data_IF_059806873337
#
_entry.id   IF_059806873337
#
_cell.length_a   1.000
_cell.length_b   1.000
_cell.length_c   1.000
_cell.angle_alpha   90.00
_cell.angle_beta   90.00
_cell.angle_gamma   90.00
#
_symmetry.space_group_name_H-M   'P 1'
#
loop_
_entity.id
_entity.type
_entity.pdbx_description
1 polymer ?
#
# COMPACT_ATOMS: atom_id res chain seq x y z
N UNK A 1 10.87 12.66 23.62
CA UNK A 1 11.11 12.14 22.31
C UNK A 1 11.06 10.11 22.85
N UNK A 2 11.57 9.67 23.20
CA UNK A 2 11.28 8.32 23.36
C UNK A 2 9.90 8.22 24.68
N UNK A 3 9.30 8.69 25.48
CA UNK A 3 8.36 8.07 25.39
C UNK A 3 7.18 8.35 24.91
N UNK A 4 7.17 9.48 23.95
CA UNK A 4 6.36 9.08 23.12
C UNK A 4 6.17 7.87 21.79
N UNK A 5 7.43 7.83 21.25
CA UNK A 5 7.40 6.34 20.57
C UNK A 5 7.27 5.25 21.42
N UNK A 6 7.60 5.00 22.55
CA UNK A 6 7.15 4.48 23.41
C UNK A 6 5.36 3.69 23.60
N UNK A 7 4.92 4.94 23.56
CA UNK A 7 3.39 5.00 24.20
C UNK A 7 2.80 5.26 22.84
N UNK A 8 2.80 5.56 21.81
CA UNK A 8 2.41 5.71 20.25
C UNK A 8 2.55 4.51 19.14
N UNK A 9 3.92 4.10 19.68
CA UNK A 9 4.15 2.98 18.76
C UNK A 9 4.03 1.63 19.53
N UNK A 10 4.88 1.21 20.11
CA UNK A 10 5.17 0.23 21.01
C UNK A 10 4.09 -0.42 21.75
N UNK A 11 3.13 0.24 22.45
CA UNK A 11 2.37 -0.06 23.68
C UNK A 11 0.90 -0.82 22.66
N UNK A 12 0.55 0.14 21.68
CA UNK A 12 -0.47 -0.81 20.61
C UNK A 12 0.12 -1.67 20.09
N UNK A 13 0.98 -2.06 19.62
CA UNK A 13 1.84 -3.15 19.65
C UNK A 13 1.88 -4.52 20.14
N UNK A 14 2.41 -4.51 21.19
CA UNK A 14 2.47 -5.24 22.29
C UNK A 14 1.11 -5.87 22.92
N UNK A 15 0.40 -4.68 23.09
CA UNK A 15 -1.20 -5.17 23.47
C UNK A 15 -1.87 -5.98 22.72
N UNK A 16 -1.64 -6.06 20.91
CA UNK A 16 -2.00 -6.71 19.69
C UNK A 16 -1.51 -7.89 20.05
N UNK A 17 -0.09 -8.34 20.32
CA UNK A 17 0.40 -9.15 20.34
C UNK A 17 0.06 -10.34 21.68
N UNK A 18 -0.25 -9.47 22.85
CA UNK A 18 -0.67 -10.08 23.98
C UNK A 18 -2.25 -10.70 23.72
N UNK A 19 -2.90 -9.91 23.15
CA UNK A 19 -4.25 -9.98 22.88
C UNK A 19 -4.12 -11.41 21.84
N UNK A 20 -3.30 -11.36 20.94
CA UNK A 20 -3.26 -12.68 20.04
C UNK A 20 -2.66 -13.33 20.79
N UNK A 21 -1.65 -13.45 21.53
CA UNK A 21 -1.32 -14.94 22.19
C UNK A 21 -2.41 -15.40 23.04
N UNK A 22 -3.31 -14.70 23.81
CA UNK A 22 -4.83 -15.27 23.88
C UNK A 22 -5.50 -16.03 23.10
N UNK A 23 -5.59 -15.20 22.03
CA UNK A 23 -6.13 -15.91 21.17
C UNK A 23 -5.73 -17.25 20.24
N UNK A 24 -4.68 -17.24 20.12
CA UNK A 24 -4.09 -18.84 19.83
C UNK A 24 -4.12 -19.45 21.20
N UNK A 25 -3.54 -19.22 21.92
CA UNK A 25 -4.04 -20.15 23.29
C UNK A 25 -5.00 -21.06 22.96
N UNK A 26 -6.53 -19.81 23.15
CA UNK A 26 -7.59 -20.03 23.66
C UNK A 26 -8.49 -21.35 21.80
N UNK A 27 -7.56 -21.31 21.32
CA UNK A 27 -7.25 -22.87 19.62
C UNK A 27 -6.51 -23.97 19.89
N UNK A 28 -5.84 -23.80 21.21
CA UNK A 28 -4.77 -24.77 21.23
C UNK A 28 -3.46 -24.70 20.68
N UNK A 29 -3.27 -23.58 20.47
CA UNK A 29 -1.51 -23.50 19.90
C UNK A 29 -1.02 -23.13 20.73
N UNK A 30 0.08 -22.92 21.15
CA UNK A 30 1.18 -22.54 21.49
C UNK A 30 1.82 -21.38 20.81
N UNK A 31 1.70 -19.83 21.63
CA UNK A 31 1.77 -18.91 21.27
C UNK A 31 3.84 -18.94 21.17
N UNK A 32 4.83 -19.65 21.90
CA UNK A 32 5.84 -19.99 21.59
C UNK A 32 6.12 -20.48 19.94
N UNK A 33 5.64 -20.87 19.54
CA UNK A 33 5.55 -21.63 18.01
C UNK A 33 5.31 -20.14 17.04
N UNK A 34 4.50 -19.44 17.45
CA UNK A 34 4.30 -17.84 16.64
C UNK A 34 5.78 -17.46 16.58
N UNK A 35 6.14 -17.13 17.80
CA UNK A 35 8.04 -16.66 18.12
C UNK A 35 8.88 -17.22 17.19
N UNK A 36 9.02 -18.71 17.41
CA UNK A 36 9.38 -19.78 16.45
C UNK A 36 9.28 -19.26 15.10
N UNK A 37 8.15 -19.22 14.21
CA UNK A 37 8.12 -19.07 13.18
C UNK A 37 8.56 -17.73 12.68
N UNK A 38 8.46 -16.30 13.25
CA UNK A 38 9.31 -15.44 13.64
C UNK A 38 10.31 -15.29 13.12
N UNK A 39 11.13 -16.21 14.17
CA UNK A 39 12.38 -15.92 14.17
C UNK A 39 13.38 -17.03 13.09
N UNK A 40 12.22 -18.23 12.54
CA UNK A 40 12.59 -18.82 11.41
C UNK A 40 12.61 -17.50 9.85
N UNK A 41 11.54 -16.89 9.94
CA UNK A 41 11.46 -16.33 8.94
C UNK A 41 12.82 -15.01 8.53
N UNK A 42 13.27 -14.52 9.67
CA UNK A 42 14.42 -13.84 9.60
C UNK A 42 15.72 -14.67 9.66
N UNK A 43 15.67 -15.85 9.35
CA UNK A 43 16.89 -16.76 9.36
C UNK A 43 16.89 -17.51 7.79
N UNK A 44 15.99 -17.38 7.51
CA UNK A 44 15.67 -17.29 5.85
C UNK A 44 15.75 -16.72 4.76
N UNK A 45 16.70 -16.47 3.85
CA UNK A 45 17.01 -15.18 3.11
C UNK A 45 16.06 -15.31 2.08
N UNK A 46 15.24 -16.43 1.78
CA UNK A 46 14.02 -16.18 0.67
C UNK A 46 12.88 -15.74 1.56
N UNK A 47 13.25 -16.15 2.63
CA UNK A 47 11.67 -15.59 3.31
C UNK A 47 11.51 -14.19 3.71
N UNK A 48 12.94 -13.50 3.62
CA UNK A 48 13.31 -12.26 3.82
C UNK A 48 12.89 -11.23 2.66
N UNK A 49 13.22 -12.11 1.24
CA UNK A 49 13.52 -11.54 0.09
C UNK A 49 11.49 -11.28 -0.17
N UNK A 50 11.08 -12.22 0.23
CA UNK A 50 8.97 -12.59 0.20
C UNK A 50 8.29 -11.14 1.22
N UNK A 51 9.17 -10.68 2.12
CA UNK A 51 8.70 -9.57 2.78
C UNK A 51 8.66 -8.12 1.83
N UNK A 52 9.74 -8.10 1.31
CA UNK A 52 10.03 -7.69 0.52
C UNK A 52 9.20 -7.48 -0.64
N UNK A 53 9.18 -8.01 -1.55
CA UNK A 53 8.28 -8.60 -2.44
C UNK A 53 6.82 -8.35 -2.35
N UNK A 54 5.95 -8.64 -0.84
CA UNK A 54 5.14 -7.88 -0.22
C UNK A 54 4.35 -6.25 0.25
N UNK A 55 6.29 -5.72 0.59
CA UNK A 55 6.30 -4.48 1.05
C UNK A 55 5.83 -3.91 -0.28
N UNK A 56 6.79 -3.94 -1.44
CA UNK A 56 6.10 -3.21 -2.73
C UNK A 56 5.09 -2.83 -2.67
N UNK A 57 4.03 -3.40 -3.11
CA UNK A 57 2.67 -2.66 -3.28
C UNK A 57 1.95 -1.97 -2.33
N UNK A 58 2.38 -2.29 -1.21
CA UNK A 58 1.85 -1.68 0.34
C UNK A 58 2.63 -0.44 0.25
N UNK A 59 4.06 -0.50 -0.07
CA UNK A 59 4.73 0.98 -0.31
C UNK A 59 4.08 2.30 -0.99
N UNK A 60 3.48 1.73 -2.22
CA UNK A 60 2.83 2.47 -3.59
C UNK A 60 1.79 2.78 -2.86
N UNK A 61 0.74 1.78 -2.19
CA UNK A 61 -0.80 2.39 -1.89
C UNK A 61 -0.54 2.89 -0.95
N UNK A 62 0.56 2.80 0.29
CA UNK A 62 0.91 3.31 1.55
C UNK A 62 0.90 5.04 0.98
N UNK A 63 1.60 4.96 0.32
CA UNK A 63 2.03 5.94 0.01
C UNK A 63 0.83 6.96 -0.86
N UNK A 64 0.42 6.48 -1.96
CA UNK A 64 -1.04 7.11 -2.60
C UNK A 64 -1.97 7.23 -1.29
N UNK A 65 -2.26 6.66 -0.28
CA UNK A 65 -3.34 7.52 0.55
C UNK A 65 -2.88 7.82 1.65
N UNK A 66 -1.79 8.42 1.88
CA UNK A 66 -0.45 9.34 2.61
C UNK A 66 -1.02 10.36 2.03
N UNK A 67 -0.57 10.68 0.98
CA UNK A 67 -0.54 11.79 0.09
C UNK A 67 -1.62 12.54 0.11
N UNK A 68 -3.09 11.72 -0.39
CA UNK A 68 -4.39 12.38 -0.47
C UNK A 68 -4.81 12.94 1.39
N UNK A 69 -4.31 11.78 1.91
CA UNK A 69 -4.93 12.51 3.68
C UNK A 69 -3.89 13.95 3.85
N UNK A 70 -2.95 14.03 3.34
CA UNK A 70 -1.91 15.46 3.54
C UNK A 70 -2.81 16.62 3.28
N UNK A 71 -3.73 16.20 2.04
CA UNK A 71 -4.47 17.49 1.45
C UNK A 71 -5.81 17.18 2.03
N UNK A 72 -5.94 16.90 3.15
CA UNK A 72 -7.27 16.66 3.87
C UNK A 72 -8.31 15.77 3.35
N UNK A 73 -7.71 15.09 2.37
CA UNK A 73 -8.89 13.94 1.16
C UNK A 73 -8.45 12.34 1.77
N UNK A 74 -9.49 11.52 1.01
CA UNK A 74 -9.64 10.57 1.93
C UNK A 74 -9.81 9.14 0.54
N UNK A 75 -8.49 9.14 0.04
CA UNK A 75 -8.55 8.35 -1.19
C UNK A 75 -8.78 6.88 -0.69
N UNK A 76 -10.13 5.92 -0.56
CA UNK A 76 -10.31 4.96 -0.91
C UNK A 76 -10.35 4.19 -1.59
N UNK A 77 -10.21 4.67 -3.10
CA UNK A 77 -9.72 4.49 -4.51
C UNK A 77 -8.44 4.01 -4.65
N UNK A 78 -7.65 3.60 -3.92
CA UNK A 78 -5.94 3.21 -4.15
C UNK A 78 -6.34 1.80 -4.90
N UNK A 79 -6.96 0.82 -4.39
CA UNK A 79 -7.48 -0.23 -4.66
C UNK A 79 -7.60 -0.38 -6.23
N UNK A 80 -8.73 0.01 -6.83
CA UNK A 80 -9.41 0.45 -8.05
C UNK A 80 -8.04 1.31 -9.08
N UNK A 81 -7.24 2.08 -8.60
CA UNK A 81 -6.18 2.80 -9.22
C UNK A 81 -4.47 1.59 -9.46
N UNK A 82 -4.61 1.29 -8.33
CA UNK A 82 -3.60 -0.27 -8.41
C UNK A 82 -3.96 -1.10 -9.77
N UNK A 83 -5.12 -1.50 -9.59
CA UNK A 83 -5.50 -2.67 -10.64
C UNK A 83 -5.54 -1.93 -12.15
N UNK A 84 -6.03 -0.59 -11.84
CA UNK A 84 -5.77 -0.04 -13.69
C UNK A 84 -4.16 0.31 -13.94
N UNK A 85 -3.50 0.78 -12.74
CA UNK A 85 -2.46 1.05 -13.12
C UNK A 85 -1.21 -0.36 -13.83
N UNK A 86 -1.61 -1.41 -13.32
CA UNK A 86 -1.15 -2.76 -13.28
C UNK A 86 -1.63 -3.48 -14.62
N UNK A 87 -2.84 -2.91 -14.53
CA UNK A 87 -3.72 -3.44 -16.27
C UNK A 87 -3.09 -2.85 -17.65
N UNK A 88 -3.14 -1.66 -17.30
CA UNK A 88 -2.51 -0.76 -18.23
C UNK A 88 -1.11 -1.22 -18.92
N UNK A 89 -0.52 -1.19 -17.87
CA UNK A 89 1.23 -1.20 -17.63
C UNK A 89 1.47 -3.00 -18.33
N UNK A 90 0.80 -3.72 -18.19
CA UNK A 90 0.42 -4.63 -19.02
C UNK A 90 0.08 -5.09 -20.36
N UNK A 91 -0.93 -4.08 -20.66
CA UNK A 91 -1.50 -4.22 -21.91
C UNK A 91 -0.07 -3.33 -22.23
N UNK A 92 0.67 -2.46 -22.31
CA UNK A 92 1.66 -2.07 -22.92
C UNK A 92 3.05 -2.83 -23.26
N UNK A 93 2.89 -3.55 -21.78
CA UNK A 93 4.56 -4.58 -21.95
C UNK A 93 4.13 -5.52 -23.51
N UNK A 94 2.80 -6.21 -22.92
CA UNK A 94 2.46 -7.13 -23.98
C UNK A 94 2.26 -6.18 -25.96
N UNK A 95 1.74 -5.28 -25.68
CA UNK A 95 1.86 -4.96 -27.30
C UNK A 95 3.08 -4.33 -27.58
N UNK A 96 3.84 -4.17 -26.85
CA UNK A 96 5.92 -3.38 -27.09
C UNK A 96 6.30 -4.32 -27.18
N UNK A 97 5.73 -5.94 -26.62
CA UNK A 97 6.96 -7.37 -26.73
C UNK A 97 7.57 -7.50 -27.80
N UNK A 98 8.69 -7.42 -28.23
CA UNK A 98 10.05 -7.24 -29.66
C UNK A 98 10.94 -6.43 -29.19
N UNK A 99 10.38 -4.89 -28.58
CA UNK A 99 10.91 -3.65 -28.60
C UNK A 99 11.99 -3.65 -27.97
N UNK A 100 12.87 -2.75 -27.64
CA UNK A 100 14.08 -2.59 -26.55
C UNK A 100 13.41 -2.73 -25.52
N UNK A 101 14.27 -3.27 -24.42
CA UNK A 101 13.73 -4.12 -23.03
C UNK A 101 13.87 -2.49 -21.96
N UNK A 102 14.07 -1.32 -22.39
CA UNK A 102 14.38 -0.10 -21.32
C UNK A 102 13.24 0.19 -21.88
N UNK A 103 12.53 0.51 -23.13
CA UNK A 103 12.08 1.42 -23.90
C UNK A 103 10.18 0.88 -23.45
N UNK A 104 9.93 -0.43 -23.24
CA UNK A 104 8.91 -1.51 -22.91
C UNK A 104 8.75 -1.65 -21.62
N UNK A 105 9.98 -1.53 -20.98
CA UNK A 105 9.97 -1.06 -18.92
C UNK A 105 9.41 0.13 -18.86
N UNK A 106 9.85 1.26 -19.12
CA UNK A 106 9.65 2.79 -18.69
C UNK A 106 8.48 3.03 -19.32
N UNK A 107 8.14 3.19 -20.68
CA UNK A 107 6.88 2.84 -21.40
C UNK A 107 5.28 2.28 -20.17
N UNK A 108 5.65 1.06 -19.90
CA UNK A 108 4.83 0.08 -19.09
C UNK A 108 4.64 0.81 -17.76
N UNK A 109 5.69 1.43 -17.08
CA UNK A 109 5.46 1.92 -15.98
C UNK A 109 5.10 3.06 -15.67
N UNK A 110 5.62 4.22 -17.29
CA UNK A 110 4.86 5.52 -17.03
C UNK A 110 2.83 5.16 -17.35
N UNK A 111 2.99 4.25 -18.26
CA UNK A 111 1.23 3.44 -18.43
C UNK A 111 0.92 3.97 -16.83
N UNK A 112 0.94 2.92 -16.21
CA UNK A 112 0.21 2.80 -14.99
C UNK A 112 0.80 3.44 -14.06
N UNK A 113 1.55 4.99 -14.10
CA UNK A 113 1.39 6.09 -12.88
C UNK A 113 0.32 6.61 -13.90
N UNK A 114 0.54 7.33 -15.25
CA UNK A 114 -0.79 7.97 -15.48
C UNK A 114 -2.05 7.38 -15.51
N UNK A 115 -2.10 6.67 -15.78
CA UNK A 115 -3.68 5.59 -15.54
C UNK A 115 -4.32 5.71 -14.76
N UNK A 116 -3.63 5.09 -13.58
CA UNK A 116 -3.81 5.31 -12.39
C UNK A 116 -3.79 6.54 -11.84
N UNK A 117 -3.15 7.81 -11.85
CA UNK A 117 -3.74 9.15 -11.77
C UNK A 117 -4.42 9.49 -12.51
N UNK A 118 -4.85 9.61 -13.47
CA UNK A 118 -5.89 9.97 -14.14
C UNK A 118 -7.42 9.00 -13.61
N UNK A 119 -7.17 8.04 -13.39
CA UNK A 119 -8.43 7.57 -12.62
C UNK A 119 -8.96 7.78 -11.43
N UNK A 120 -7.66 8.18 -10.40
CA UNK A 120 -8.27 8.99 -9.15
C UNK A 120 -8.43 10.59 -9.61
N UNK A 121 -7.90 11.29 -10.33
CA UNK A 121 -8.35 12.24 -10.81
C UNK A 121 -9.81 12.64 -10.80
N UNK A 122 -10.54 11.86 -11.58
CA UNK A 122 -11.91 11.65 -11.80
C UNK A 122 -12.61 12.13 -10.49
N UNK A 123 -11.97 11.31 -9.28
CA UNK A 123 -13.15 11.85 -8.10
C UNK A 123 -12.46 12.92 -7.38
N UNK A 124 -11.22 13.28 -7.68
CA UNK A 124 -10.70 14.85 -7.34
C UNK A 124 -11.65 16.00 -8.08
N UNK A 125 -11.82 15.81 -9.12
CA UNK A 125 -12.59 16.82 -10.17
C UNK A 125 -13.92 16.62 -9.71
N UNK A 126 -14.35 15.77 -9.71
CA UNK A 126 -15.74 15.24 -9.24
C UNK A 126 -16.16 16.12 -7.37
N UNK A 127 -15.43 16.01 -6.73
CA UNK A 127 -15.10 16.92 -5.01
C UNK A 127 -14.77 18.43 -5.79
N UNK A 128 -13.64 18.94 -6.50
CA UNK A 128 -13.43 20.26 -6.54
C UNK A 128 -14.49 20.62 -7.08
N UNK A 129 -15.42 19.90 -8.05
CA UNK A 129 -16.33 21.06 -9.18
C UNK A 129 -17.61 21.11 -8.24
N UNK A 130 -18.12 19.71 -8.13
CA UNK A 130 -19.37 19.27 -7.59
C UNK A 130 -19.29 18.86 -6.15
N UNK A 131 -18.32 19.16 -5.12
CA UNK A 131 -18.73 18.91 -4.10
C UNK A 131 -18.94 17.55 -3.25
N UNK A 132 -18.94 16.01 -4.58
CA UNK A 132 -19.44 15.19 -4.09
C UNK A 132 -18.40 14.48 -3.02
N UNK A 133 -18.76 13.59 -3.15
CA UNK A 133 -17.89 12.98 -1.53
C UNK A 133 -16.49 11.82 -2.24
N UNK A 134 -15.28 12.41 -2.05
CA UNK A 134 -14.70 11.62 -2.88
C UNK A 134 -14.37 9.67 -2.41
N UNK A 135 -14.87 9.56 -1.21
CA UNK A 135 -15.08 8.60 -0.46
C UNK A 135 -15.92 7.94 -1.60
N UNK A 136 -17.51 8.01 -1.61
CA UNK A 136 -17.95 7.58 -2.36
C UNK A 136 -17.65 7.12 -4.12
N UNK A 137 -17.59 8.18 -4.36
CA UNK A 137 -16.77 8.24 -6.07
C UNK A 137 -15.83 6.97 -6.39
N UNK A 138 -14.71 7.26 -4.72
CA UNK A 138 -13.54 6.32 -5.05
C UNK A 138 -14.06 4.76 -4.85
N UNK A 139 -14.87 4.88 -4.18
CA UNK A 139 -15.85 3.18 -4.08
C UNK A 139 -16.11 2.80 -5.04
N UNK A 140 -16.87 3.54 -5.77
CA UNK A 140 -17.64 2.93 -7.19
C UNK A 140 -16.55 3.05 -7.99
N UNK A 141 -15.33 3.72 -8.29
CA UNK A 141 -14.22 3.34 -9.44
C UNK A 141 -13.33 2.26 -8.67
N UNK A 142 -13.41 1.50 -7.74
CA UNK A 142 -12.76 0.32 -7.18
C UNK A 142 -13.56 -0.61 -8.28
N UNK A 143 -14.81 -1.06 -8.12
CA UNK A 143 -15.68 -1.78 -8.74
C UNK A 143 -15.56 -1.88 -9.78
N UNK A 144 -15.66 -0.66 -10.80
CA UNK A 144 -15.58 0.03 -12.04
C UNK A 144 -14.30 -0.65 -12.63
N UNK A 145 -13.35 -0.39 -11.75
CA UNK A 145 -11.99 -1.16 -11.80
C UNK A 145 -12.24 -2.56 -12.00
N UNK A 146 -12.63 -3.18 -11.18
CA UNK A 146 -12.34 -4.40 -10.99
C UNK A 146 -13.48 -5.56 -12.08
N UNK A 147 -14.37 -4.97 -12.41
CA UNK A 147 -14.64 -5.51 -13.62
C UNK A 147 -14.54 -4.55 -15.04
N UNK A 148 -14.03 -3.85 -15.11
CA UNK A 148 -13.13 -3.21 -16.02
C UNK A 148 -11.88 -4.20 -16.29
N UNK A 149 -11.13 -4.74 -15.56
CA UNK A 149 -9.81 -5.32 -16.08
C UNK A 149 -10.21 -6.79 -16.36
N UNK A 150 -11.63 -7.68 -15.33
CA UNK A 150 -12.43 -8.86 -16.09
C UNK A 150 -12.90 -8.40 -17.30
N UNK A 151 -12.93 -7.56 -17.74
CA UNK A 151 -13.81 -7.54 -19.52
C UNK A 151 -12.24 -7.47 -20.56
N UNK A 152 -11.51 -6.62 -20.01
CA UNK A 152 -10.11 -5.99 -21.12
C UNK A 152 -9.48 -7.39 -20.56
N UNK A 153 -9.00 -8.16 -19.85
CA UNK A 153 -7.85 -9.37 -19.93
C UNK A 153 -8.25 -10.15 -21.05
N UNK A 154 -9.38 -11.32 -21.11
CA UNK A 154 -9.76 -11.69 -22.15
C UNK A 154 -9.70 -11.44 -23.34
N UNK A 155 -10.03 -10.00 -23.54
CA UNK A 155 -10.28 -9.20 -25.03
C UNK A 155 -8.80 -8.67 -25.93
N UNK A 156 -8.09 -8.20 -24.71
CA UNK A 156 -7.56 -7.60 -25.19
C UNK A 156 -5.97 -8.11 -25.14
N UNK A 157 -5.51 -9.12 -23.84
CA UNK A 157 -4.04 -9.60 -23.29
C UNK A 157 -4.54 -10.50 -22.91
N UNK A 158 -5.35 -11.97 -23.65
CA UNK A 158 -5.63 -12.91 -23.10
C UNK A 158 -4.48 -13.66 -22.92
N UNK A 159 -4.08 -14.64 -22.18
CA UNK A 159 -2.86 -15.37 -21.78
C UNK A 159 -3.69 -16.99 -22.16
N UNK A 160 -3.35 -17.58 -21.38
CA UNK A 160 -4.03 -19.42 -21.57
C UNK A 160 -5.67 -19.82 -21.42
N UNK A 161 -6.11 -18.66 -20.35
CA UNK A 161 -7.30 -18.77 -20.20
C UNK A 161 -8.18 -16.92 -20.33
N UNK A 162 -9.32 -16.85 -19.72
CA UNK A 162 -10.18 -15.37 -19.75
C UNK A 162 -9.71 -15.27 -18.33
N UNK A 163 -8.65 -14.98 -17.39
CA UNK A 163 -8.55 -14.70 -15.94
C UNK A 163 -7.08 -14.02 -15.99
N UNK A 164 -5.96 -15.00 -17.16
CA UNK A 164 -5.07 -14.68 -16.77
C UNK A 164 -4.54 -13.95 -18.02
N UNK A 165 -3.64 -12.82 -18.35
CA UNK A 165 -2.81 -12.37 -19.39
C UNK A 165 -1.88 -12.90 -20.35
N UNK A 166 -1.55 -13.09 -21.45
CA UNK A 166 -0.12 -13.19 -21.61
C UNK A 166 1.17 -12.66 -20.37
N UNK A 167 2.31 -13.91 -20.57
CA UNK A 167 2.99 -13.36 -19.77
C UNK A 167 4.10 -12.11 -19.94
N UNK A 168 4.64 -11.40 -18.73
CA UNK A 168 4.90 -10.19 -18.98
C UNK A 168 6.31 -10.06 -19.25
N UNK A 169 6.96 -10.58 -20.28
CA UNK A 169 8.30 -11.51 -20.04
C UNK A 169 9.42 -10.29 -21.54
N UNK A 170 10.27 -9.92 -21.74
CA UNK A 170 11.20 -9.67 -22.40
C UNK A 170 11.55 -10.92 -23.97
N UNK A 171 11.93 -10.49 -24.93
CA UNK A 171 11.89 -11.21 -26.17
C UNK A 171 12.97 -11.96 -25.89
N UNK A 172 13.89 -12.26 -25.00
CA UNK A 172 14.69 -13.46 -24.17
C UNK A 172 14.23 -13.97 -23.07
N UNK A 173 12.32 -13.84 -22.75
CA UNK A 173 11.93 -14.50 -21.93
C UNK A 173 12.15 -14.24 -20.16
N UNK A 174 12.78 -12.93 -20.19
CA UNK A 174 13.28 -12.86 -18.84
C UNK A 174 12.23 -11.80 -18.57
N UNK A 175 11.67 -11.79 -17.09
CA UNK A 175 10.80 -10.44 -16.37
C UNK A 175 11.36 -9.64 -16.42
N UNK A 176 10.39 -8.23 -16.90
CA UNK A 176 11.18 -6.92 -16.40
C UNK A 176 11.85 -6.27 -15.76
N UNK A 177 11.68 -6.81 -14.40
CA UNK A 177 11.91 -6.35 -13.23
C UNK A 177 12.87 -7.33 -12.81
N UNK A 178 13.41 -8.87 -13.23
CA UNK A 178 13.95 -9.35 -12.64
C UNK A 178 15.23 -8.80 -12.37
N UNK A 179 16.08 -9.20 -11.35
CA UNK A 179 17.69 -9.13 -11.19
C UNK A 179 18.40 -10.09 -10.61
N UNK A 180 19.12 -10.84 -11.62
CA UNK A 180 20.03 -11.81 -11.28
C UNK A 180 20.99 -11.91 -9.82
N UNK A 181 21.53 -10.91 -9.76
CA UNK A 181 22.32 -10.21 -8.53
C UNK A 181 21.48 -10.27 -7.67
N UNK A 182 20.13 -9.61 -7.67
CA UNK A 182 19.24 -9.47 -6.04
C UNK A 182 18.43 -11.36 -6.06
N UNK A 183 18.28 -11.75 -7.35
CA UNK A 183 18.01 -13.28 -7.02
C UNK A 183 18.75 -14.36 -6.47
N UNK A 184 20.49 -13.98 -6.55
CA UNK A 184 21.43 -14.66 -6.25
C UNK A 184 22.00 -14.49 -4.82
N UNK A 185 21.64 -13.20 -4.07
CA UNK A 185 21.63 -13.10 -2.73
C UNK A 185 20.59 -13.39 -1.71
N UNK A 186 19.70 -13.42 -2.28
CA UNK A 186 18.44 -13.93 -1.58
C UNK A 186 17.58 -15.24 -1.92
N UNK A 187 18.21 -15.88 -2.98
CA UNK A 187 17.56 -17.12 -3.43
C UNK A 187 16.29 -16.67 -3.75
N UNK A 188 16.00 -15.96 -4.61
CA UNK A 188 14.32 -15.68 -4.53
C UNK A 188 14.06 -15.05 -6.17
N UNK A 189 13.47 -15.60 -6.88
CA UNK A 189 13.01 -15.03 -8.16
C UNK A 189 11.76 -13.67 -8.47
N UNK A 190 11.19 -13.89 -7.41
CA UNK A 190 10.24 -12.34 -7.21
C UNK A 190 10.84 -11.56 -7.28
N UNK A 191 12.21 -10.82 -6.52
CA UNK A 191 12.63 -9.52 -5.75
C UNK A 191 13.40 -9.72 -6.82
N UNK A 192 12.77 -8.56 -7.60
CA UNK A 192 14.15 -7.83 -8.18
C UNK A 192 13.87 -6.02 -8.52
N UNK A 193 14.38 -5.10 -9.60
CA UNK A 193 14.92 -3.96 -9.17
C UNK A 193 13.21 -2.92 -9.01
N UNK A 194 11.93 -4.00 -8.92
CA UNK A 194 11.10 -3.31 -8.50
C UNK A 194 11.33 -2.61 -7.31
N UNK A 195 11.86 -3.15 -6.08
CA UNK A 195 11.87 -2.67 -4.41
C UNK A 195 12.90 -0.89 -4.55
N UNK A 196 13.97 -0.87 -5.24
CA UNK A 196 14.47 0.17 -5.68
C UNK A 196 13.60 1.06 -6.10
N UNK A 197 12.53 1.01 -7.54
CA UNK A 197 11.61 2.06 -7.90
C UNK A 197 10.62 1.98 -6.40
N UNK A 198 10.06 1.29 -5.55
CA UNK A 198 9.39 1.58 -5.07
C UNK A 198 9.93 2.69 -3.74
N UNK A 199 11.31 2.22 -3.28
CA UNK A 199 12.45 3.37 -2.50
C UNK A 199 12.16 4.44 -3.59
N UNK A 200 12.35 4.55 -4.46
CA UNK A 200 12.52 5.81 -5.43
C UNK A 200 11.53 6.86 -5.28
N UNK A 201 10.04 5.93 -5.51
CA UNK A 201 8.82 6.49 -4.89
C UNK A 201 8.36 7.44 -3.29
N UNK A 202 9.12 6.48 -2.47
CA UNK A 202 9.25 7.04 -1.12
C UNK A 202 9.98 8.62 -0.95
N UNK A 203 11.18 8.64 -2.02
CA UNK A 203 11.94 9.79 -1.94
C UNK A 203 11.29 10.69 -2.72
N UNK A 204 10.58 10.61 -3.55
CA UNK A 204 9.66 11.37 -4.72
C UNK A 204 8.51 11.83 -3.72
N UNK A 205 7.90 11.01 -2.93
CA UNK A 205 6.46 11.43 -1.91
C UNK A 205 7.36 12.25 -1.17
N UNK A 206 9.21 11.87 -0.01
CA UNK A 206 9.67 13.55 0.85
C UNK A 206 9.74 14.50 0.00
N UNK A 207 10.32 14.45 -1.16
CA UNK A 207 10.75 15.84 -1.70
C UNK A 207 9.71 16.65 -2.27
N UNK A 208 8.45 15.84 -2.73
CA UNK A 208 7.35 16.69 -3.09
C UNK A 208 6.46 17.12 -2.36
N UNK A 209 6.18 16.41 -0.92
CA UNK A 209 5.23 17.05 0.05
C UNK A 209 6.18 18.06 1.23
N UNK A 210 7.47 17.55 1.47
CA UNK A 210 8.00 17.87 2.44
C UNK A 210 9.20 19.33 2.05
N UNK A 211 9.37 19.34 0.57
CA UNK A 211 10.74 20.12 0.32
C UNK A 211 10.29 20.90 -0.69
N UNK A 212 8.81 20.97 -1.32
CA UNK A 212 8.13 21.98 -2.82
C UNK A 212 7.18 23.14 -1.70
N UNK A 213 7.22 24.17 -2.81
CA UNK A 213 6.11 25.33 -2.64
C UNK A 213 4.72 24.09 -2.57
N UNK A 214 4.71 23.49 -3.79
CA UNK A 214 3.70 22.61 -3.91
C UNK A 214 2.81 22.11 -2.82
N UNK A 215 4.17 21.18 -2.38
CA UNK A 215 3.55 20.74 -1.10
C UNK A 215 3.36 21.06 0.30
N UNK A 216 3.66 22.24 -0.01
CA UNK A 216 3.08 23.10 1.19
C UNK A 216 1.72 23.87 0.56
N UNK A 217 1.51 23.99 -0.05
CA UNK A 217 0.28 24.62 -0.60
C UNK A 217 -1.06 23.02 -0.60
N UNK A 218 -0.68 22.12 -0.70
CA UNK A 218 -1.48 20.69 -0.45
C UNK A 218 -1.53 20.83 0.78
N UNK A 219 -0.84 20.77 1.65
CA UNK A 219 -0.49 20.78 3.32
C UNK A 219 -1.61 21.80 3.53
N UNK A 220 -1.81 23.49 3.39
CA UNK A 220 -2.15 24.33 3.93
C UNK A 220 -4.06 23.82 3.46
N UNK A 221 -3.64 23.35 2.08
CA UNK A 221 -5.05 23.23 1.72
C UNK A 221 -5.96 21.95 2.68
N UNK A 222 -5.26 20.84 2.90
CA UNK A 222 -5.74 20.17 3.95
C UNK A 222 -6.16 20.45 5.11
N UNK A 223 -5.47 21.48 5.85
CA UNK A 223 -5.86 21.99 7.46
C UNK A 223 -7.06 22.86 6.98
N UNK A 224 -6.47 23.77 5.96
CA UNK A 224 -8.13 24.80 6.33
C UNK A 224 -8.36 25.30 4.55
N UNK A 225 -9.02 24.48 3.84
CA UNK A 225 -9.58 24.92 2.51
C UNK A 225 -9.62 26.58 2.22
N UNK A 226 -10.25 27.32 2.91
CA UNK A 226 -10.92 28.57 2.76
C UNK A 226 -9.98 29.63 3.21
N UNK A 227 -9.45 29.40 4.00
CA UNK A 227 -8.18 29.99 5.05
C UNK A 227 -7.01 29.88 3.69
N UNK A 228 -6.76 28.81 3.12
CA UNK A 228 -5.79 28.66 1.94
C UNK A 228 -6.55 29.77 0.66
N UNK A 229 -8.11 29.69 0.33
CA UNK A 229 -8.49 30.05 -1.30
C UNK A 229 -8.13 31.47 -0.95
N UNK A 230 -8.57 32.57 0.68
CA UNK A 230 -8.25 33.76 1.18
C UNK A 230 -7.08 34.13 0.83
N UNK A 231 -5.59 33.41 1.02
CA UNK A 231 -4.43 33.96 0.63
C UNK A 231 -4.40 33.45 -0.76
N UNK A 232 -4.85 33.08 -1.98
CA UNK A 232 -4.89 33.00 -3.50
C UNK A 232 -4.26 31.66 -3.52
N UNK A 233 -4.03 30.67 -2.93
CA UNK A 233 -4.16 29.21 -3.11
C UNK A 233 -5.23 28.91 -4.09
N UNK A 234 -5.03 28.38 -5.05
CA UNK A 234 -6.27 27.39 -5.86
C UNK A 234 -6.50 26.20 -5.86
N UNK A 235 -7.48 26.25 -4.37
CA UNK A 235 -8.04 25.18 -3.82
C UNK A 235 -8.45 23.70 -4.31
N UNK A 236 -9.15 24.24 -5.74
CA UNK A 236 -10.11 22.86 -6.48
C UNK A 236 -8.73 22.69 -7.46
N UNK A 237 -7.68 23.17 -7.93
CA UNK A 237 -6.38 22.35 -8.57
C UNK A 237 -5.67 21.54 -7.33
N UNK A 238 -5.61 21.80 -6.59
CA UNK A 238 -4.84 21.42 -5.36
C UNK A 238 -5.36 20.21 -5.32
N UNK A 239 -6.81 20.26 -5.04
CA UNK A 239 -7.65 18.76 -4.74
C UNK A 239 -7.69 17.92 -5.85
N UNK A 240 -7.71 18.20 -7.04
CA UNK A 240 -7.59 17.39 -8.01
C UNK A 240 -6.34 17.13 -8.58
N UNK A 241 -5.18 17.34 -8.22
CA UNK A 241 -3.41 17.46 -8.45
C UNK A 241 -3.27 16.11 -7.23
N UNK A 242 -3.68 16.94 -6.13
CA UNK A 242 -3.50 16.10 -5.04
C UNK A 242 -3.53 14.17 -5.02
N UNK A 243 -5.17 14.02 -5.72
CA UNK A 243 -5.84 12.95 -6.23
C UNK A 243 -5.33 12.30 -6.83
N UNK A 244 -5.19 13.14 -8.07
CA UNK A 244 -4.21 12.47 -9.21
C UNK A 244 -2.45 11.93 -9.08
N UNK A 245 -1.78 12.52 -8.33
CA UNK A 245 -0.63 12.05 -7.31
C UNK A 245 -0.75 10.75 -6.80
N UNK A 246 -1.25 10.88 -5.69
CA UNK A 246 -2.15 9.83 -5.12
C UNK A 246 -2.44 8.47 -5.83
N UNK A 247 -3.25 8.47 -6.97
CA UNK A 247 -3.17 7.82 -8.18
C UNK A 247 -2.28 7.48 -8.64
N UNK A 248 -1.78 8.03 -8.86
CA UNK A 248 -0.58 7.70 -9.22
C UNK A 248 0.71 6.75 -9.01
N UNK A 249 0.69 7.22 -7.54
CA UNK A 249 1.46 6.39 -6.57
C UNK A 249 0.96 4.88 -6.79
N UNK A 250 -0.01 4.85 -6.52
CA UNK A 250 -1.52 3.39 -6.38
C UNK A 250 -0.95 2.44 -7.72
N UNK A 251 -1.30 3.15 -8.76
CA UNK A 251 -0.65 2.53 -10.67
C UNK A 251 0.65 2.49 -10.40
N UNK A 252 1.63 3.09 -10.20
CA UNK A 252 3.07 2.21 -9.91
C UNK A 252 2.79 1.25 -9.42
N UNK A 253 2.57 1.23 -8.41
CA UNK A 253 2.58 -0.06 -7.58
C UNK A 253 1.73 -1.20 -8.15
N UNK A 254 0.46 -0.92 -8.98
CA UNK A 254 0.13 -2.20 -9.41
C UNK A 254 1.10 -2.36 -10.62
N UNK A 255 1.57 -1.63 -11.62
CA UNK A 255 2.88 -1.81 -12.49
C UNK A 255 4.10 -2.79 -12.00
N UNK A 256 4.59 -2.36 -10.66
CA UNK A 256 5.33 -3.05 -9.98
C UNK A 256 5.09 -4.08 -9.80
N UNK A 257 3.76 -4.70 -9.18
CA UNK A 257 3.27 -6.22 -8.80
C UNK A 257 3.49 -6.77 -10.10
N UNK A 258 2.29 -6.29 -11.18
CA UNK A 258 2.34 -7.29 -12.28
C UNK A 258 3.64 -7.31 -13.08
N UNK A 259 4.59 -6.50 -13.11
CA UNK A 259 5.32 -6.44 -14.21
C UNK A 259 7.05 -7.32 -13.25
N UNK A 260 6.95 -7.22 -12.17
CA UNK A 260 7.84 -7.75 -11.11
C UNK A 260 7.27 -9.23 -10.60
N UNK A 261 6.75 -9.69 -9.39
CA UNK A 261 6.48 -11.26 -8.55
C UNK A 261 5.54 -11.35 -9.77
N UNK A 262 4.54 -11.44 -9.76
CA UNK A 262 3.32 -11.94 -10.79
C UNK A 262 3.70 -12.13 -12.07
N UNK A 263 4.37 -11.20 -12.86
CA UNK A 263 4.92 -11.68 -14.19
C UNK A 263 3.79 -11.44 -15.36
N UNK A 264 2.37 -11.18 -15.07
CA UNK A 264 0.77 -10.99 -15.49
C UNK A 264 0.07 -10.02 -14.45
N UNK A 265 -1.17 -10.13 -15.56
CA UNK A 265 -2.01 -9.40 -15.37
C UNK A 265 -3.20 -10.26 -14.73
N UNK A 266 -3.67 -10.43 -13.63
CA UNK A 266 -4.80 -11.20 -13.37
C UNK A 266 -6.53 -10.70 -12.88
N UNK A 267 -6.90 -11.27 -13.93
CA UNK A 267 -8.01 -10.67 -14.05
C UNK A 267 -9.19 -11.55 -12.73
N UNK A 268 -8.82 -11.66 -11.22
CA UNK A 268 -9.53 -11.86 -10.51
C UNK A 268 -10.94 -11.52 -9.97
N UNK A 269 -11.58 -12.25 -9.56
CA UNK A 269 -12.88 -12.07 -9.03
C UNK A 269 -13.57 -11.04 -7.65
N UNK A 270 -12.19 -11.02 -7.30
CA UNK A 270 -12.16 -10.31 -5.83
C UNK A 270 -10.44 -9.21 -5.76
N UNK A 271 -10.82 -8.54 -5.06
CA UNK A 271 -10.31 -7.29 -4.76
C UNK A 271 -8.96 -7.94 -3.86
N UNK A 272 -7.19 -7.33 -4.53
CA UNK A 272 -6.32 -7.92 -4.09
C UNK A 272 -5.78 -7.45 -2.88
N UNK A 273 -6.02 -6.65 -2.38
CA UNK A 273 -6.57 -5.96 -0.87
C UNK A 273 -5.63 -4.99 -0.71
N UNK A 274 -4.95 -4.55 -2.13
CA UNK A 274 -3.47 -4.14 -1.43
C UNK A 274 -2.99 -2.36 -1.20
N UNK A 275 -4.26 -1.62 -1.62
CA UNK A 275 -4.84 -0.08 -1.32
C UNK A 275 -5.80 -0.03 -0.40
N UNK A 276 -6.40 -0.90 -0.09
CA UNK A 276 -7.11 -1.15 1.13
C UNK A 276 -5.96 -1.31 2.79
N UNK A 277 -5.08 -2.10 2.47
CA UNK A 277 -3.87 -1.96 3.47
C UNK A 277 -3.14 -1.33 3.42
N UNK A 278 -3.23 -0.43 2.34
CA UNK A 278 -2.45 0.63 2.12
C UNK A 278 -2.83 1.84 2.61
N UNK A 279 -4.47 1.89 3.01
CA UNK A 279 -4.70 2.53 4.33
C UNK A 279 -4.25 2.92 5.50
N UNK A 280 -4.07 1.44 6.38
CA UNK A 280 -3.59 0.82 6.84
C UNK A 280 -1.94 1.74 7.35
N UNK A 281 -1.16 1.28 6.00
CA UNK A 281 0.00 1.53 6.04
C UNK A 281 0.30 3.04 6.37
N UNK A 282 -0.25 3.79 5.70
CA UNK A 282 -0.55 5.50 5.69
C UNK A 282 -0.99 5.96 7.23
N UNK A 283 -1.69 5.26 8.21
CA UNK A 283 -1.63 5.84 9.10
C UNK A 283 -1.20 5.26 10.30
N UNK A 284 -0.70 4.15 9.95
CA UNK A 284 0.50 4.02 10.75
C UNK A 284 1.48 4.70 10.53
N UNK A 285 2.17 4.97 9.26
CA UNK A 285 3.41 5.77 9.01
C UNK A 285 2.73 7.38 9.84
N UNK A 286 1.89 7.62 9.89
CA UNK A 286 1.11 8.89 10.14
C UNK A 286 1.35 9.58 9.25
N UNK A 287 0.79 9.41 8.06
CA UNK A 287 1.01 9.71 6.85
C UNK A 287 2.40 10.49 6.24
N UNK A 288 3.28 9.95 6.81
CA UNK A 288 4.75 10.42 6.67
C UNK A 288 5.42 9.62 5.39
N UNK A 289 6.31 9.77 4.85
CA UNK A 289 7.39 9.18 3.70
C UNK A 289 7.59 7.54 4.53
N UNK A 290 8.52 8.34 5.50
CA UNK A 290 9.41 7.09 6.44
C UNK A 290 8.18 6.22 6.87
N UNK A 291 7.41 6.91 7.48
CA UNK A 291 6.34 6.19 8.51
C UNK A 291 5.81 5.29 7.57
N UNK A 292 4.92 5.76 6.26
CA UNK A 292 4.75 4.69 4.92
C UNK A 292 5.61 3.65 4.64
N UNK A 293 6.81 4.02 4.72
CA UNK A 293 7.35 2.69 4.31
C UNK A 293 8.05 1.55 5.50
N UNK A 294 7.83 2.18 6.72
CA UNK A 294 8.27 1.56 7.42
C UNK A 294 6.89 0.72 8.03
N UNK A 295 5.50 1.36 8.13
CA UNK A 295 4.21 1.00 7.87
C UNK A 295 4.11 -0.71 6.67
N UNK A 296 4.87 -0.39 6.03
CA UNK A 296 4.92 -1.20 4.84
C UNK A 296 5.52 -2.24 5.09
N UNK A 297 6.76 -2.24 5.74
CA UNK A 297 7.43 -3.11 5.96
C UNK A 297 6.70 -4.25 6.66
N UNK A 298 5.99 -3.23 8.15
CA UNK A 298 5.84 -4.32 9.39
C UNK A 298 4.61 -5.26 8.48
N UNK A 299 3.60 -4.46 7.60
CA UNK A 299 2.83 -5.52 6.69
C UNK A 299 3.14 -6.21 5.98
N UNK A 300 4.04 -5.97 5.13
CA UNK A 300 5.06 -7.03 3.93
C UNK A 300 5.26 -8.29 5.44
N UNK A 301 5.68 -7.85 6.39
CA UNK A 301 6.13 -8.90 7.24
C UNK A 301 4.98 -10.00 7.45
N UNK A 302 4.12 -9.33 7.83
CA UNK A 302 2.76 -9.97 8.44
C UNK A 302 1.86 -10.60 7.52
N UNK A 303 2.43 -10.27 6.16
CA UNK A 303 1.76 -11.30 4.75
C UNK A 303 2.79 -12.55 4.82
N UNK A 304 3.74 -12.22 4.94
CA UNK A 304 4.95 -13.64 5.14
C UNK A 304 4.06 -14.56 5.75
N UNK A 305 4.31 -14.27 7.37
CA UNK A 305 3.84 -14.54 8.80
C UNK A 305 2.73 -15.15 8.74
N UNK A 306 1.50 -15.07 7.86
CA UNK A 306 0.54 -15.20 8.06
C UNK A 306 -0.03 -16.74 7.16
N UNK A 307 0.74 -17.10 6.20
CA UNK A 307 0.46 -18.29 5.49
C UNK A 307 1.66 -19.36 5.90
N UNK A 308 2.81 -19.14 6.92
CA UNK A 308 3.54 -20.03 7.73
C UNK A 308 3.20 -20.05 9.03
N UNK A 309 2.07 -19.50 9.62
CA UNK A 309 1.29 -19.77 10.67
C UNK A 309 0.25 -20.94 10.48
N UNK A 310 -0.32 -21.23 8.93
CA UNK A 310 -1.02 -22.16 8.30
C UNK A 310 -0.30 -23.34 8.63
N UNK A 311 1.03 -23.39 7.76
CA UNK A 311 1.59 -25.03 7.76
C UNK A 311 1.29 -25.33 9.20
N UNK A 312 1.62 -24.54 10.66
CA UNK A 312 1.79 -25.24 12.27
C UNK A 312 0.25 -25.10 12.36
N UNK A 313 -0.52 -25.15 11.69
CA UNK A 313 -1.91 -25.23 12.02
C UNK A 313 -2.88 -24.86 12.87
N UNK A 314 -2.08 -23.23 12.98
CA UNK A 314 -2.69 -21.70 13.71
C UNK A 314 -3.29 -21.40 11.52
N UNK A 315 -5.22 -21.38 12.06
CA UNK A 315 -6.47 -21.31 11.13
C UNK A 315 -5.45 -19.89 10.36
N UNK A 316 -5.74 -19.84 9.19
CA UNK A 316 -5.62 -17.80 8.36
C UNK A 316 -6.39 -17.57 8.82
N UNK A 317 -7.98 -17.46 9.54
CA UNK A 317 -8.04 -16.23 10.16
C UNK A 317 -7.94 -15.65 11.39
N UNK A 318 -7.12 -16.55 12.34
CA UNK A 318 -6.85 -16.14 13.39
C UNK A 318 -5.49 -15.47 13.05
N UNK A 319 -4.33 -14.91 11.72
CA UNK A 319 -3.57 -14.59 11.96
C UNK A 319 -4.34 -13.26 11.16
N UNK A 320 -5.12 -13.36 10.11
CA UNK A 320 -5.76 -12.00 9.92
C UNK A 320 -6.40 -11.25 10.93
N UNK A 321 -6.65 -11.63 11.79
CA UNK A 321 -7.65 -11.43 12.86
C UNK A 321 -6.19 -10.59 13.67
N UNK A 322 -5.02 -11.32 13.75
CA UNK A 322 -4.09 -10.54 14.61
C UNK A 322 -3.65 -8.95 13.61
N UNK A 323 -3.38 -9.20 12.20
CA UNK A 323 -3.23 -8.04 11.91
C UNK A 323 -4.40 -6.76 12.00
N UNK A 324 -5.85 -7.31 11.94
CA UNK A 324 -7.05 -6.10 12.06
C UNK A 324 -6.62 -6.14 13.95
N UNK A 325 -5.94 -6.39 14.55
CA UNK A 325 -5.68 -5.82 15.85
C UNK A 325 -4.74 -5.07 16.17
N UNK A 326 -3.67 -5.47 15.09
CA UNK A 326 -2.59 -4.47 15.01
C UNK A 326 -2.71 -2.68 14.10
N UNK A 327 -3.80 -3.07 13.22
CA UNK A 327 -4.33 -1.83 12.64
C UNK A 327 -5.17 -1.17 13.71
N UNK A 328 -6.25 -1.96 14.24
CA UNK A 328 -7.09 -1.12 15.33
C UNK A 328 -6.32 -0.82 16.50
N UNK A 329 -5.44 -1.06 17.13
CA UNK A 329 -4.57 -0.53 18.38
C UNK A 329 -3.76 0.58 17.95
N UNK A 330 -3.39 0.55 16.74
CA UNK A 330 -2.21 1.59 16.14
C UNK A 330 -3.22 2.71 15.84
N UNK A 331 -4.30 2.49 15.08
CA UNK A 331 -5.58 3.81 14.47
C UNK A 331 -6.12 3.83 16.08
N UNK A 332 -6.75 3.48 16.82
CA UNK A 332 -6.90 4.26 18.45
C UNK A 332 -5.73 4.63 19.19
N UNK A 333 -4.69 4.78 18.57
CA UNK A 333 -3.46 5.63 19.12
C UNK A 333 -3.42 6.61 19.44
N UNK A 334 -5.05 7.53 19.50
CA UNK A 334 -5.31 8.76 20.17
C UNK A 334 -6.19 8.83 21.33
N UNK A 335 -6.59 7.25 21.35
CA UNK A 335 -7.31 6.84 22.84
C UNK A 335 -6.54 7.09 24.23
N UNK A 336 -5.15 6.67 23.70
CA UNK A 336 -3.84 6.01 24.84
C UNK A 336 -3.09 7.62 24.23
N UNK A 337 -3.11 8.33 23.60
CA UNK A 337 -2.56 9.79 23.80
C UNK A 337 -3.32 10.72 24.27
N UNK A 338 -4.64 10.40 24.57
CA UNK A 338 -5.44 11.16 25.42
C UNK A 338 -5.46 11.26 26.87
N UNK A 339 -5.32 12.89 27.37
CA UNK A 339 -5.53 12.85 28.87
C UNK A 339 -6.43 12.15 29.46
N UNK A 340 -7.24 10.68 28.95
CA UNK A 340 -7.63 9.77 30.22
C UNK A 340 -7.32 9.23 30.44
N UNK A 341 -5.76 8.77 30.21
CA UNK A 341 -4.46 7.96 31.22
C UNK A 341 -4.53 8.91 32.51
N UNK A 342 -4.30 10.02 32.32
CA UNK A 342 -3.66 11.21 32.76
C UNK A 342 -4.81 11.09 33.96
N UNK A 343 -6.01 11.44 33.19
CA UNK A 343 -7.14 10.93 34.44
C UNK A 343 -7.58 9.42 34.93
N UNK A 344 -6.99 9.37 34.66
CA UNK A 344 -7.28 7.42 35.32
C UNK A 344 -6.23 7.29 36.36
N UNK A 345 -4.85 7.52 35.81
CA UNK A 345 -3.99 7.47 36.92
C UNK A 345 -4.17 8.98 38.30
N UNK A 346 -4.39 10.03 37.89
CA UNK A 346 -4.28 11.03 39.00
C UNK A 346 -6.16 10.81 39.70
N UNK A 347 -6.80 9.90 39.87
CA UNK A 347 -8.05 9.57 40.06
C UNK A 347 -6.93 8.32 41.41
N UNK A 348 -6.88 7.79 40.89
CA UNK A 348 -6.13 6.59 42.07
C UNK A 348 -4.48 7.25 42.90
N UNK A 349 -4.41 8.73 42.59
CA UNK A 349 -3.65 9.45 43.84
C UNK A 349 -4.47 10.70 44.45
N UNK A 350 -5.47 10.58 44.39
CA UNK A 350 -6.49 11.11 45.13
C UNK A 350 -7.07 10.68 46.39
N UNK A 351 -7.04 9.34 46.07
CA UNK A 351 -7.90 8.30 47.05
C UNK A 351 -6.39 7.86 48.74
N UNK A 352 -5.71 8.70 48.44
CA UNK A 352 -4.82 7.48 49.85
C UNK A 352 -4.31 9.46 50.78
#
# INVERSE_FOLDING_TARGET
MLKKVLTNAVLPILASFIIGAILISAIGAAPGDVLRVMGDIFTDSNSIAEIFVSTIPLICTGLSVAFAFRTGLFNIGAEGQFIMGGLFAGIVAIKMQGMNFYVVLIASILAGIIVGGLWAAIAGYLKARFNISEVVVTIMLNYTALYFVQFAVPKVIRGNNDIISQPLVASDGSGYLKNDLIEGIFNNHRLGTDLFLAIFAVIIFYIVMEKTVFGYELRSVGFNPSASRFVGMKVNRNTVLSMAISGAFAGLGGALYNMGPVGQVVAGSTFQGFGYMGIAVALIGANTALGSFLGALLFGFLGVLTPQLAFIGIPKDIANILIGLIVLFVAAKAIFDSKLLDKLVSKKKGDK
#
